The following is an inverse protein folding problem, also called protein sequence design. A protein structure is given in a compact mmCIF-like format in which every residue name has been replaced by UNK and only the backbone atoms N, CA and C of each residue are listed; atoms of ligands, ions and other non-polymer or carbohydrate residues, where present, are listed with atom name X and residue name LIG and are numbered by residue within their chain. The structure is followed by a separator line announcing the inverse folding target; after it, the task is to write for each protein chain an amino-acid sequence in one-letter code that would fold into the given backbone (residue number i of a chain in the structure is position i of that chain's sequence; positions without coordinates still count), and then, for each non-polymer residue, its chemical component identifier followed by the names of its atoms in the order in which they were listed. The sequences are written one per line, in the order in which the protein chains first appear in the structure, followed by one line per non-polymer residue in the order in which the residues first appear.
data_IF_091931763551
#
_entry.id   IF_091931763551
#
_cell.length_a   1.000
_cell.length_b   1.000
_cell.length_c   1.000
_cell.angle_alpha   90.00
_cell.angle_beta   90.00
_cell.angle_gamma   90.00
#
_symmetry.space_group_name_H-M   'P 1'
#
loop_
_entity.id
_entity.type
_entity.pdbx_description
1 polymer ?
#
# COMPACT_ATOMS: atom_id res chain seq x y z
N UNK A 1 -7.70 13.23 6.34
CA UNK A 1 -8.08 13.81 7.37
C UNK A 1 -8.62 13.28 8.21
N UNK A 2 -10.02 13.53 7.49
CA UNK A 2 -11.13 13.28 8.98
C UNK A 2 -11.17 12.16 9.82
N UNK A 3 -11.04 10.90 8.88
CA UNK A 3 -10.95 9.63 9.70
C UNK A 3 -10.38 9.32 10.41
N UNK A 4 -8.76 9.52 10.38
CA UNK A 4 -8.04 9.77 11.80
C UNK A 4 -7.66 11.12 12.62
N UNK A 5 -8.56 12.40 12.33
CA UNK A 5 -8.10 13.07 13.01
C UNK A 5 -6.82 13.90 12.75
N UNK A 6 -6.49 13.61 11.52
CA UNK A 6 -5.19 14.05 11.20
C UNK A 6 -5.08 15.81 10.74
N UNK A 7 -4.72 16.38 11.15
CA UNK A 7 -4.16 17.55 11.14
C UNK A 7 -3.87 18.36 9.63
N UNK A 8 -2.90 17.47 9.02
CA UNK A 8 -2.05 17.61 7.72
C UNK A 8 -2.20 16.57 6.97
N UNK A 9 -3.09 16.37 5.92
CA UNK A 9 -2.87 15.81 5.15
C UNK A 9 -2.46 16.49 3.46
N UNK A 10 -1.42 15.72 3.04
CA UNK A 10 -1.79 16.27 1.65
C UNK A 10 -3.04 16.26 0.56
N UNK A 11 -3.30 17.07 -0.19
CA UNK A 11 -4.05 17.27 -1.08
C UNK A 11 -3.65 17.01 -2.42
N UNK A 12 -2.48 17.03 -2.55
CA UNK A 12 -2.28 16.99 -3.96
C UNK A 12 -1.79 15.57 -4.16
N UNK A 13 -1.37 14.61 -5.44
CA UNK A 13 -0.92 13.95 -5.64
C UNK A 13 0.82 13.74 -5.63
N UNK A 14 1.56 13.01 -4.93
CA UNK A 14 3.26 13.07 -5.15
C UNK A 14 3.24 12.90 -6.50
N UNK A 15 4.80 13.09 -6.71
CA UNK A 15 5.15 12.57 -7.89
C UNK A 15 5.49 11.23 -8.55
N UNK A 16 4.80 10.89 -9.37
CA UNK A 16 4.84 9.72 -10.57
C UNK A 16 6.50 9.00 -10.46
N UNK A 17 6.34 7.73 -10.17
CA UNK A 17 7.95 7.47 -10.13
C UNK A 17 8.79 7.78 -11.27
N UNK A 18 8.98 7.92 -12.27
CA UNK A 18 9.40 8.54 -13.15
C UNK A 18 10.58 10.14 -12.59
N UNK A 19 9.83 10.92 -12.77
CA UNK A 19 9.73 12.01 -12.06
C UNK A 19 10.06 12.37 -10.58
N UNK A 20 9.69 11.40 -9.96
CA UNK A 20 10.24 11.67 -8.16
C UNK A 20 11.62 11.46 -8.41
N UNK A 21 12.54 10.51 -9.09
CA UNK A 21 13.31 10.01 -9.28
C UNK A 21 14.41 10.96 -10.41
N UNK A 22 13.94 12.15 -10.87
CA UNK A 22 14.48 13.28 -11.30
C UNK A 22 13.99 14.36 -10.35
N UNK A 23 13.21 13.97 -9.88
CA UNK A 23 13.42 15.15 -8.15
C UNK A 23 14.28 14.85 -7.11
N UNK A 24 14.51 13.76 -7.60
CA UNK A 24 16.11 13.20 -6.20
C UNK A 24 17.01 13.87 -6.45
N UNK A 25 17.85 13.28 -8.09
CA UNK A 25 18.56 13.83 -8.55
C UNK A 25 18.09 15.29 -9.06
N UNK A 26 17.53 16.38 -8.93
CA UNK A 26 17.80 17.75 -9.03
C UNK A 26 17.70 18.07 -7.49
N UNK A 27 17.85 17.62 -6.27
CA UNK A 27 17.96 17.69 -5.36
C UNK A 27 16.82 18.32 -4.79
N UNK A 28 15.69 18.33 -5.02
CA UNK A 28 14.66 18.63 -4.49
C UNK A 28 13.54 17.41 -3.72
N UNK A 29 13.89 16.57 -3.69
CA UNK A 29 14.00 15.47 -2.70
C UNK A 29 15.33 14.78 -1.92
N UNK A 30 14.84 15.25 -0.56
CA UNK A 30 16.84 14.46 -0.25
C UNK A 30 16.81 13.67 0.80
N UNK A 31 15.52 13.03 1.25
CA UNK A 31 15.39 11.93 1.49
C UNK A 31 13.95 10.81 1.05
N UNK A 32 14.52 9.54 0.81
CA UNK A 32 13.38 8.51 0.59
C UNK A 32 13.33 7.29 1.16
N UNK A 33 12.35 6.67 1.00
CA UNK A 33 12.01 5.29 1.47
C UNK A 33 11.38 4.56 0.73
N UNK A 34 12.29 3.38 0.38
CA UNK A 34 11.71 2.54 -0.71
C UNK A 34 11.16 0.83 0.00
N UNK A 35 10.44 0.83 -0.52
CA UNK A 35 9.62 -0.60 0.25
C UNK A 35 9.33 -1.65 -1.04
N UNK A 36 9.59 -2.48 -0.79
CA UNK A 36 9.04 -4.06 -1.39
C UNK A 36 9.39 -3.69 -2.98
N UNK A 37 10.34 -2.96 -3.43
CA UNK A 37 10.66 -2.64 -5.01
C UNK A 37 12.20 -1.98 -4.86
N UNK A 38 12.70 -2.65 -6.63
CA UNK A 38 13.83 -2.58 -6.72
C UNK A 38 14.01 -1.71 -8.28
N UNK A 39 13.76 -0.32 -7.27
CA UNK A 39 13.65 0.84 -8.85
C UNK A 39 14.83 1.17 -9.59
N UNK A 40 16.00 0.75 -9.05
CA UNK A 40 17.61 0.69 -9.68
C UNK A 40 17.53 -0.50 -11.09
N UNK A 41 16.47 -1.87 -11.24
CA UNK A 41 16.20 -2.25 -12.47
C UNK A 41 15.01 -2.45 -12.55
N UNK A 42 13.94 -2.00 -12.11
CA UNK A 42 12.50 -1.62 -12.94
C UNK A 42 12.03 -0.89 -13.64
N UNK A 43 12.63 0.49 -13.33
CA UNK A 43 12.15 1.77 -13.99
C UNK A 43 12.63 1.86 -15.05
N UNK A 44 12.53 2.71 -16.06
CA UNK A 44 13.35 3.09 -17.36
C UNK A 44 14.74 3.92 -16.77
N UNK A 45 15.67 3.91 -17.85
CA UNK A 45 16.81 4.45 -17.85
C UNK A 45 17.32 4.47 -16.51
N UNK A 46 18.08 3.19 -16.02
CA UNK A 46 18.29 2.08 -14.49
C UNK A 46 19.33 2.95 -13.95
N UNK A 47 20.50 3.62 -15.09
CA UNK A 47 21.68 4.54 -14.49
C UNK A 47 21.54 5.62 -14.06
N UNK A 48 20.36 6.53 -14.94
CA UNK A 48 19.77 7.41 -14.17
C UNK A 48 19.61 7.49 -12.24
N UNK A 49 18.37 6.46 -12.24
CA UNK A 49 18.16 5.95 -11.09
C UNK A 49 19.39 5.47 -10.45
N UNK A 50 19.77 4.85 -10.05
CA UNK A 50 21.37 4.48 -10.17
C UNK A 50 21.62 6.04 -9.32
N UNK A 51 22.66 6.84 -10.39
CA UNK A 51 22.60 8.14 -10.00
C UNK A 51 21.87 8.98 -9.25
N UNK A 52 20.86 9.14 -9.34
CA UNK A 52 19.77 9.79 -8.30
C UNK A 52 20.27 9.33 -6.96
N UNK A 53 20.06 7.91 -6.71
CA UNK A 53 19.78 7.42 -5.36
C UNK A 53 21.37 7.44 -4.49
N UNK A 54 22.45 7.35 -5.72
CA UNK A 54 23.85 7.64 -5.16
C UNK A 54 24.15 9.47 -4.60
N UNK A 55 23.04 10.04 -5.02
CA UNK A 55 23.56 11.55 -5.24
C UNK A 55 22.32 11.94 -3.55
N UNK A 56 21.27 11.50 -3.65
CA UNK A 56 19.95 11.78 -2.18
C UNK A 56 20.78 11.36 -0.94
N UNK A 57 20.22 12.38 -0.50
CA UNK A 57 21.23 12.72 0.74
C UNK A 57 21.22 11.58 1.61
N UNK A 58 19.85 11.06 1.73
CA UNK A 58 19.20 9.61 2.93
C UNK A 58 18.37 9.24 2.33
N UNK A 59 18.81 7.56 2.27
CA UNK A 59 17.94 6.45 1.50
C UNK A 59 18.04 5.53 2.36
N UNK A 60 16.71 5.12 2.66
CA UNK A 60 15.90 3.91 3.44
C UNK A 60 15.77 2.60 2.60
N UNK A 61 15.68 1.62 2.67
CA UNK A 61 15.36 0.65 1.66
C UNK A 61 14.64 -0.81 2.78
N UNK A 62 12.92 -0.88 2.68
CA UNK A 62 12.93 -1.93 3.19
C UNK A 62 12.67 -2.76 2.29
N UNK A 63 13.94 -4.45 2.42
CA UNK A 63 12.80 -5.30 1.54
C UNK A 63 13.81 -6.81 2.11
N UNK A 64 13.10 -7.93 1.61
CA UNK A 64 13.50 -8.96 2.25
C UNK A 64 14.67 -9.67 1.67
N UNK A 65 15.14 -8.96 0.44
CA UNK A 65 16.94 -9.54 -0.36
C UNK A 65 17.77 -8.13 -0.15
N UNK A 66 18.48 -8.75 0.95
CA UNK A 66 19.64 -7.87 0.76
C UNK A 66 20.37 -7.20 0.28
N UNK A 67 20.82 -7.87 -0.98
CA UNK A 67 21.47 -7.59 -2.20
C UNK A 67 21.17 -6.88 -3.31
N UNK A 68 19.82 -6.51 -3.88
CA UNK A 68 19.30 -6.13 -4.63
C UNK A 68 20.00 -4.72 -4.77
N UNK A 69 20.03 -4.48 -6.26
CA UNK A 69 20.89 -3.05 -6.83
C UNK A 69 20.14 -2.16 -6.33
N UNK A 70 19.17 -1.65 -5.73
CA UNK A 70 18.20 -0.59 -5.18
C UNK A 70 18.98 -0.92 -3.50
N UNK A 71 19.11 -1.66 -2.65
CA UNK A 71 19.26 -1.94 -1.11
C UNK A 71 20.86 -1.94 -1.25
N UNK A 72 21.88 -2.16 -2.14
CA UNK A 72 23.38 -1.72 -2.43
C UNK A 72 22.95 -0.65 -1.99
N UNK A 73 22.44 0.89 -2.49
CA UNK A 73 22.83 2.39 -2.46
C UNK A 73 21.72 2.27 -0.84
N UNK A 74 21.52 1.45 -0.38
CA UNK A 74 20.78 2.91 0.89
C UNK A 74 21.49 3.03 1.95
N UNK A 75 21.51 3.96 2.44
CA UNK A 75 22.00 4.56 4.03
C UNK A 75 21.59 3.63 4.59
N UNK A 76 20.45 3.25 5.04
CA UNK A 76 20.26 2.29 6.18
C UNK A 76 19.01 0.81 5.02
N UNK A 77 19.32 0.03 5.83
CA UNK A 77 18.84 -1.18 5.59
C UNK A 77 17.72 -1.71 6.35
N UNK A 78 16.79 -1.87 6.01
CA UNK A 78 15.48 -2.26 7.30
C UNK A 78 14.97 -3.84 6.51
N UNK A 79 15.28 -4.84 7.80
CA UNK A 79 14.95 -6.29 6.57
C UNK A 79 13.42 -6.52 7.00
N UNK A 80 12.69 -6.86 5.66
CA UNK A 80 11.34 -6.85 5.44
C UNK A 80 11.29 -8.38 5.57
N UNK A 81 10.06 -9.13 6.30
CA UNK A 81 9.85 -9.99 6.29
C UNK A 81 9.21 -10.80 4.37
N UNK A 82 9.38 -12.05 4.28
CA UNK A 82 9.24 -12.42 2.87
C UNK A 82 7.45 -12.82 2.94
N UNK A 83 7.27 -13.43 2.23
CA UNK A 83 5.63 -14.00 2.01
C UNK A 83 4.92 -15.15 2.83
N UNK A 84 6.40 -15.96 3.05
CA UNK A 84 6.00 -16.88 4.04
C UNK A 84 6.05 -16.76 5.76
N UNK A 85 6.38 -15.63 5.86
CA UNK A 85 6.96 -15.04 7.07
C UNK A 85 6.31 -14.04 8.19
N UNK A 86 5.10 -13.68 6.95
CA UNK A 86 4.29 -12.92 7.76
C UNK A 86 2.79 -13.00 7.69
N UNK A 87 2.19 -12.24 8.46
CA UNK A 87 0.62 -12.44 8.05
C UNK A 87 -0.06 -11.34 7.76
N UNK A 88 -1.11 -11.17 6.66
CA UNK A 88 -2.03 -9.93 6.51
C UNK A 88 -3.29 -10.62 5.66
N UNK A 89 -3.19 -10.00 5.07
CA UNK A 89 -4.23 -9.86 3.43
C UNK A 89 -3.90 -9.69 2.40
N UNK A 90 -4.32 -9.93 1.04
CA UNK A 90 -4.08 -9.89 -0.02
C UNK A 90 -4.83 -9.25 -0.94
N UNK A 91 -4.98 -8.73 -1.95
CA UNK A 91 -5.79 -8.75 -3.33
C UNK A 91 -5.58 -8.80 -4.68
N UNK A 92 -6.41 -9.94 -5.05
CA UNK A 92 -6.10 -9.98 -6.59
C UNK A 92 -6.65 -9.30 -7.23
N UNK A 93 -6.40 -9.03 -8.94
CA UNK A 93 -7.39 -8.45 -9.87
C UNK A 93 -8.58 -8.89 -10.24
N UNK A 94 -9.18 -9.53 -9.18
CA UNK A 94 -10.48 -10.05 -9.48
C UNK A 94 -11.07 -9.57 -8.33
N UNK A 95 -10.66 -8.72 -7.06
CA UNK A 95 -11.24 -7.95 -6.35
C UNK A 95 -11.20 -9.01 -4.98
N UNK A 96 -10.59 -9.69 -4.69
CA UNK A 96 -10.80 -10.78 -4.17
C UNK A 96 -9.96 -10.98 -3.03
N UNK A 97 -10.18 -10.70 -1.59
CA UNK A 97 -9.57 -10.08 -0.94
C UNK A 97 -8.77 -12.04 0.03
N UNK A 98 -7.91 -12.15 0.00
CA UNK A 98 -7.37 -13.66 1.31
C UNK A 98 -6.28 -13.60 2.14
N UNK A 99 -6.66 -14.12 3.05
CA UNK A 99 -6.10 -14.41 4.37
C UNK A 99 -4.44 -14.70 4.20
N UNK A 100 -3.85 -14.19 4.33
CA UNK A 100 -2.44 -14.63 4.29
C UNK A 100 -1.62 -14.45 5.51
N UNK A 101 -1.55 -16.03 5.96
CA UNK A 101 -0.74 -17.04 6.90
C UNK A 101 0.64 -17.15 7.01
N UNK A 102 1.69 -16.53 7.64
CA UNK A 102 2.66 -17.00 8.15
C UNK A 102 3.06 -18.22 8.00
N UNK A 103 3.87 -19.02 7.77
CA UNK A 103 4.26 -20.58 8.00
C UNK A 103 5.61 -20.86 8.52
N UNK A 104 6.80 -19.59 7.84
CA UNK A 104 7.51 -20.05 8.82
C UNK A 104 8.41 -18.83 9.75
N UNK A 105 9.30 -19.07 10.40
CA UNK A 105 9.60 -17.47 11.26
C UNK A 105 10.75 -17.09 10.13
N UNK A 106 10.21 -15.53 10.30
CA UNK A 106 11.01 -14.26 10.18
C UNK A 106 12.09 -14.67 10.06
N UNK A 107 13.59 -14.36 8.97
CA UNK A 107 14.84 -14.88 9.81
C UNK A 107 15.31 -13.65 10.10
N UNK A 108 16.73 -13.84 11.32
CA UNK A 108 17.51 -13.04 11.83
C UNK A 108 16.59 -11.54 12.81
N UNK A 109 16.91 -10.74 11.91
CA UNK A 109 16.09 -8.57 12.50
C UNK A 109 14.52 -8.73 11.16
N UNK A 110 14.76 -9.83 10.45
CA UNK A 110 13.25 -9.16 9.41
C UNK A 110 12.17 -9.39 10.30
N UNK A 111 11.25 -8.10 9.86
CA UNK A 111 9.88 -7.87 10.75
C UNK A 111 8.95 -7.51 9.17
N UNK A 112 7.91 -7.51 9.21
CA UNK A 112 6.90 -7.61 8.88
C UNK A 112 6.87 -6.20 8.39
N UNK A 113 6.41 -5.21 7.26
CA UNK A 113 6.22 -4.05 6.79
C UNK A 113 5.56 -3.16 7.99
N UNK A 114 4.24 -3.71 8.17
CA UNK A 114 3.33 -2.90 9.15
C UNK A 114 4.33 -2.04 10.25
N UNK A 115 4.78 -3.64 10.98
CA UNK A 115 5.63 -3.49 12.26
C UNK A 115 6.69 -2.32 12.25
N UNK A 116 7.60 -2.76 11.26
CA UNK A 116 8.53 -1.49 10.56
C UNK A 116 8.21 -0.14 10.26
N UNK A 117 6.92 -0.09 9.37
CA UNK A 117 6.01 1.33 9.75
C UNK A 117 5.70 1.61 11.08
N UNK A 118 5.38 0.98 11.05
CA UNK A 118 4.27 1.54 12.80
C UNK A 118 5.44 1.96 14.22
N UNK A 119 6.83 1.32 14.55
CA UNK A 119 8.03 1.32 14.80
C UNK A 119 8.59 2.96 14.21
N UNK A 120 8.66 3.09 13.39
CA UNK A 120 9.23 4.34 12.82
C UNK A 120 8.47 5.86 13.32
N UNK A 121 6.88 5.20 12.68
CA UNK A 121 5.74 6.19 13.72
C UNK A 121 5.53 6.87 15.00
N UNK A 122 5.84 5.88 15.59
CA UNK A 122 6.06 5.95 16.97
C UNK A 122 7.23 6.78 17.40
N UNK A 123 8.63 6.60 16.59
CA UNK A 123 9.41 7.28 17.34
C UNK A 123 9.60 8.87 16.78
N UNK A 124 8.59 9.23 15.43
CA UNK A 124 8.01 10.58 14.72
C UNK A 124 7.11 10.86 15.79
N UNK A 125 6.66 10.28 16.99
CA UNK A 125 5.33 10.65 18.05
C UNK A 125 4.14 10.59 17.67
N UNK A 126 3.89 9.38 16.76
CA UNK A 126 2.49 9.02 16.03
C UNK A 126 2.08 7.75 17.36
N UNK A 127 2.67 7.63 18.30
CA UNK A 127 2.67 6.19 18.81
C UNK A 127 1.42 6.04 19.53
N UNK A 128 0.22 6.64 19.32
CA UNK A 128 -1.13 6.60 19.53
C UNK A 128 -1.76 6.32 18.32
N UNK A 129 -1.74 6.90 17.13
CA UNK A 129 -2.06 6.38 15.61
C UNK A 129 -1.94 5.05 15.18
N UNK A 130 -0.44 4.38 15.66
CA UNK A 130 0.21 3.27 15.08
C UNK A 130 -0.09 2.05 16.53
N UNK A 131 -0.55 2.34 16.95
CA UNK A 131 -0.80 1.26 18.39
C UNK A 131 -1.55 0.13 18.07
N UNK A 132 -1.26 -0.31 16.67
CA UNK A 132 -1.93 -1.58 16.55
C UNK A 132 -0.94 -3.09 17.12
N UNK A 133 -2.07 -3.99 17.64
CA UNK A 133 -1.33 -5.25 18.03
C UNK A 133 -1.38 -6.62 17.31
N UNK A 134 -2.47 -6.57 16.42
CA UNK A 134 -2.28 -7.19 14.82
C UNK A 134 -2.60 -6.88 13.65
N UNK A 135 -2.44 -7.74 13.20
CA UNK A 135 -2.59 -7.38 11.53
C UNK A 135 -4.46 -7.43 10.90
N UNK A 136 -5.03 -8.07 12.31
CA UNK A 136 -6.37 -7.89 12.52
C UNK A 136 -7.22 -6.55 12.26
N UNK A 137 -6.20 -5.37 13.32
CA UNK A 137 -6.66 -4.22 14.03
C UNK A 137 -6.60 -3.66 12.73
N UNK A 138 -5.33 -3.75 11.85
CA UNK A 138 -5.05 -2.95 10.83
C UNK A 138 -6.23 -2.85 9.67
N UNK A 139 -6.76 -4.77 9.92
CA UNK A 139 -8.04 -4.73 8.50
C UNK A 139 -9.08 -4.17 9.15
N UNK A 140 -9.25 -3.82 10.26
CA UNK A 140 -10.59 -4.06 10.80
C UNK A 140 -10.37 -1.97 10.30
N UNK A 141 -9.59 -1.33 10.91
CA UNK A 141 -9.21 0.50 10.10
C UNK A 141 -9.47 0.34 8.75
N UNK A 142 -8.73 -0.43 7.98
CA UNK A 142 -9.09 -0.19 6.76
C UNK A 142 -10.40 -0.98 5.94
N UNK A 143 -11.33 -1.39 6.80
CA UNK A 143 -12.61 -1.95 6.54
C UNK A 143 -13.62 -0.34 6.41
N UNK A 144 -13.45 -0.07 8.29
CA UNK A 144 -14.22 1.29 8.59
C UNK A 144 -13.09 2.71 7.99
N UNK A 145 -12.31 2.50 7.15
CA UNK A 145 -12.12 3.64 6.68
C UNK A 145 -12.52 3.69 4.70
N UNK A 146 -12.74 2.08 4.54
CA UNK A 146 -13.27 1.85 3.02
C UNK A 146 -14.76 2.39 3.40
N UNK A 147 -15.61 2.14 4.03
CA UNK A 147 -16.69 2.94 4.27
C UNK A 147 -17.24 3.76 5.07
N UNK A 148 -15.65 4.60 5.66
CA UNK A 148 -16.04 6.19 6.23
C UNK A 148 -16.70 7.03 4.75
N UNK A 149 -17.82 7.62 5.30
CA UNK A 149 -18.15 8.74 4.27
C UNK A 149 -18.25 7.94 2.60
N UNK A 150 -18.70 6.96 2.71
CA UNK A 150 -18.51 6.08 1.48
C UNK A 150 -20.13 6.40 0.71
N UNK A 151 -21.30 5.76 1.63
CA UNK A 151 -22.54 5.88 0.48
C UNK A 151 -22.64 5.60 -0.50
N UNK A 152 -21.85 4.42 -0.77
CA UNK A 152 -22.13 4.01 -2.81
C UNK A 152 -21.21 4.91 -3.66
N UNK A 153 -20.44 5.79 -3.05
CA UNK A 153 -19.88 6.78 -3.84
C UNK A 153 -18.65 6.05 -4.49
N UNK A 154 -17.88 5.26 -4.33
CA UNK A 154 -16.67 4.88 -4.22
C UNK A 154 -17.09 3.03 -3.99
N UNK A 155 -16.29 2.27 -5.45
CA UNK A 155 -16.31 1.13 -5.36
C UNK A 155 -15.76 -0.06 -4.37
N UNK A 156 -14.59 0.54 -3.60
CA UNK A 156 -13.87 -0.23 -2.66
C UNK A 156 -15.06 0.43 -1.37
N UNK A 157 -15.34 -0.94 -0.68
CA UNK A 157 -16.15 -0.87 0.85
C UNK A 157 -16.17 -2.19 1.26
N UNK A 158 -15.47 -2.41 1.80
CA UNK A 158 -15.35 -3.96 2.79
C UNK A 158 -16.26 -3.12 4.63
N UNK A 159 -17.05 -2.55 4.66
CA UNK A 159 -17.08 -2.11 6.00
C UNK A 159 -18.04 -3.18 6.75
N UNK A 160 -18.46 -4.34 6.15
CA UNK A 160 -19.05 -5.31 6.71
C UNK A 160 -18.01 -6.25 7.47
N UNK A 161 -16.76 -5.94 7.12
CA UNK A 161 -15.85 -6.40 7.76
C UNK A 161 -14.85 -5.47 9.01
N UNK A 162 -15.72 -4.56 9.48
CA UNK A 162 -14.92 -3.08 10.55
C UNK A 162 -14.94 -3.59 12.17
N UNK A 163 -16.06 -4.63 12.24
CA UNK A 163 -15.87 -5.27 13.70
C UNK A 163 -15.48 -6.98 13.61
N UNK A 164 -15.16 -7.51 12.62
CA UNK A 164 -14.77 -8.84 12.85
C UNK A 164 -14.04 -9.04 13.56
N UNK A 165 -14.51 -10.06 14.61
CA UNK A 165 -13.05 -10.82 15.42
C UNK A 165 -12.12 -11.15 14.97
N UNK A 166 -11.30 -11.89 15.89
CA UNK A 166 -9.92 -11.77 15.85
C UNK A 166 -10.26 -13.36 15.21
N UNK A 167 -10.97 -14.51 15.79
CA UNK A 167 -11.02 -15.80 15.32
C UNK A 167 -11.92 -15.73 13.86
N UNK A 168 -12.60 -15.20 14.06
CA UNK A 168 -13.36 -14.86 12.53
C UNK A 168 -12.43 -14.46 11.39
N UNK A 169 -11.22 -13.44 11.51
CA UNK A 169 -10.42 -13.16 10.55
C UNK A 169 -9.61 -13.97 10.57
N UNK A 170 -9.39 -14.42 11.44
CA UNK A 170 -8.15 -15.77 11.16
C UNK A 170 -8.75 -16.97 10.18
N UNK A 171 -10.32 -16.89 10.35
CA UNK A 171 -10.34 -18.03 9.98
C UNK A 171 -11.54 -17.27 8.01
N UNK A 172 -11.01 -16.09 8.31
CA UNK A 172 -11.73 -15.75 7.12
C UNK A 172 -11.23 -16.43 5.81
N UNK A 173 -12.54 -16.62 5.02
CA UNK A 173 -12.28 -17.15 3.56
C UNK A 173 -12.55 -16.05 2.81
N UNK A 174 -12.07 -16.15 1.37
CA UNK A 174 -11.23 -15.82 0.46
C UNK A 174 -12.89 -14.56 0.23
N UNK A 175 -13.19 -13.66 0.57
CA UNK A 175 -14.00 -12.41 0.07
C UNK A 175 -13.77 -11.35 -0.88
N UNK A 176 -15.31 -10.71 -1.64
CA UNK A 176 -14.99 -9.89 -3.04
C UNK A 176 -15.34 -8.84 -2.27
N UNK A 177 -14.65 -7.84 -2.92
CA UNK A 177 -15.32 -6.32 -2.26
C UNK A 177 -16.25 -5.94 -3.45
N UNK A 178 -17.51 -5.62 -3.47
CA UNK A 178 -17.74 -4.23 -2.34
C UNK A 178 -18.57 -5.17 -1.44
N UNK A 179 -17.79 -5.01 -0.33
CA UNK A 179 -18.96 -5.38 0.88
C UNK A 179 -19.26 -5.03 1.76
N UNK A 180 -19.81 -3.76 1.43
CA UNK A 180 -20.90 -2.56 2.78
C UNK A 180 -21.29 -2.92 3.87
N UNK A 181 -21.38 -2.23 4.53
CA UNK A 181 -21.92 -2.63 5.96
C UNK A 181 -23.60 -3.21 5.78
N UNK A 182 -23.78 -4.38 6.43
CA UNK A 182 -24.98 -5.02 6.59
C UNK A 182 -24.78 -5.96 5.12
N UNK A 183 -23.90 -5.74 4.20
CA UNK A 183 -23.69 -6.97 3.46
C UNK A 183 -23.25 -8.60 3.70
N UNK A 184 -23.79 -9.93 3.19
CA UNK A 184 -23.99 -11.18 3.88
C UNK A 184 -22.86 -11.46 2.60
N UNK A 185 -23.25 -11.31 1.31
CA UNK A 185 -22.17 -11.74 0.34
C UNK A 185 -21.49 -10.49 -0.25
N UNK A 186 -20.65 -10.64 -1.28
CA UNK A 186 -20.10 -9.66 -2.61
C UNK A 186 -21.17 -9.77 -3.80
N UNK A 187 -21.13 -8.61 -4.38
CA UNK A 187 -21.64 -8.49 -5.42
C UNK A 187 -20.65 -9.22 -6.35
N UNK A 188 -20.87 -10.64 -7.54
CA UNK A 188 -20.11 -11.29 -7.86
C UNK A 188 -19.43 -10.16 -9.56
N UNK A 189 -20.22 -9.42 -10.02
CA UNK A 189 -19.92 -8.73 -11.01
C UNK A 189 -20.08 -6.99 -10.83
N UNK A 190 -19.10 -6.37 -11.43
CA UNK A 190 -19.54 -4.96 -11.48
C UNK A 190 -20.13 -4.72 -12.52
N UNK A 191 -20.30 -3.21 -12.21
CA UNK A 191 -21.29 -2.65 -13.17
C UNK A 191 -22.29 -3.93 -14.51
N UNK A 192 -22.89 -4.67 -13.38
CA UNK A 192 -23.64 -5.16 -14.30
C UNK A 192 -24.85 -4.42 -14.49
N UNK A 193 -26.03 -3.53 -13.75
CA UNK A 193 -26.52 -2.61 -14.06
C UNK A 193 -26.31 -1.37 -14.90
N UNK A 194 -25.25 -1.36 -15.41
CA UNK A 194 -24.31 -0.18 -16.38
C UNK A 194 -24.18 0.55 -15.75
N UNK A 195 -24.05 0.74 -14.14
CA UNK A 195 -23.44 2.36 -13.81
C UNK A 195 -22.03 2.35 -13.02
N UNK A 196 -21.88 2.89 -13.10
CA UNK A 196 -19.68 3.62 -13.15
C UNK A 196 -19.68 4.62 -12.09
N UNK A 197 -18.71 4.30 -11.63
CA UNK A 197 -18.22 5.51 -10.45
C UNK A 197 -17.26 6.37 -10.86
N UNK A 198 -18.23 6.81 -12.37
CA UNK A 198 -17.94 8.23 -12.51
C UNK A 198 -18.76 9.21 -12.03
N UNK A 199 -18.76 10.75 -12.20
CA UNK A 199 -19.81 11.79 -11.92
C UNK A 199 -21.26 11.45 -12.85
N UNK A 200 -21.08 11.12 -14.21
CA UNK A 200 -22.24 10.66 -15.13
C UNK A 200 -22.38 9.15 -15.21
N UNK A 201 -21.89 8.28 -13.88
CA UNK A 201 -22.75 6.79 -13.94
C UNK A 201 -22.15 6.31 -15.42
N UNK A 202 -21.16 6.77 -16.18
CA UNK A 202 -20.97 6.07 -17.62
C UNK A 202 -19.63 5.84 -17.88
N UNK A 203 -19.34 4.72 -18.22
CA UNK A 203 -17.83 4.29 -18.81
C UNK A 203 -17.50 5.44 -19.60
N UNK A 204 -16.25 5.86 -19.88
CA UNK A 204 -15.26 6.82 -20.17
C UNK A 204 -14.58 6.30 -21.81
N UNK A 205 -14.41 6.42 -22.50
CA UNK A 205 -13.42 5.83 -23.41
C UNK A 205 -12.06 6.91 -23.37
N UNK A 206 -11.22 6.62 -23.17
CA UNK A 206 -10.14 8.10 -23.23
C UNK A 206 -9.40 7.50 -24.08
N UNK A 207 -8.74 8.04 -24.94
CA UNK A 207 -8.00 7.88 -25.91
C UNK A 207 -6.66 8.29 -25.69
N UNK A 208 -5.42 7.19 -25.38
CA UNK A 208 -4.41 7.45 -24.84
C UNK A 208 -3.60 7.94 -25.57
N UNK A 209 -2.50 9.16 -24.64
CA UNK A 209 -1.86 9.76 -25.93
C UNK A 209 -0.62 8.76 -26.06
N UNK A 210 -0.41 8.74 -27.27
CA UNK A 210 1.08 8.19 -27.53
C UNK A 210 1.84 8.86 -27.68
N UNK A 211 3.04 8.83 -26.63
CA UNK A 211 4.34 9.84 -26.50
C UNK A 211 5.15 9.15 -27.80
N UNK A 212 5.53 9.66 -28.88
CA UNK A 212 6.38 9.66 -30.13
C UNK A 212 7.63 9.30 -29.30
N UNK A 213 8.14 8.00 -29.51
CA UNK A 213 9.29 7.18 -29.58
C UNK A 213 10.58 8.08 -30.26
N UNK A 214 11.20 8.68 -29.69
CA UNK A 214 12.25 9.70 -29.56
C UNK A 214 13.82 8.50 -29.71
#
# INVERSE_FOLDING_TARGET
GRFWGAPKITHRPGLKAVELFDAVRDGRIKALWIMATNPAVSLPEADRVVAALKQCEFVVVSDNTRHTDTARLAHVLLPAAGWGEKDGTVTNSERRISRQRGFIPAPGQAKADWLIMSEVAKRLGYGAAFAYNSVADIFREHAELSAFENGGSRDFDIGAMASVADDEFDAMPPIMWPMPEGAVESQPRFFAEGEYYTSDRKGHFIAPDVPMLR
#
